data_IF_091811602862
#
_entry.id   IF_091811602862
#
_cell.length_a   1.000
_cell.length_b   1.000
_cell.length_c   1.000
_cell.angle_alpha   90.00
_cell.angle_beta   90.00
_cell.angle_gamma   90.00
#
_symmetry.space_group_name_H-M   'P 1'
#
loop_
_entity.id
_entity.type
_entity.pdbx_description
1 polymer ?
#
# COMPACT_ATOMS: atom_id res chain seq x y z
N UNK A 1 -34.01 23.64 45.71
CA UNK A 1 -33.59 22.60 44.95
C UNK A 1 -32.07 22.88 44.16
N UNK A 2 -31.50 22.23 44.84
CA UNK A 2 -29.96 22.19 43.87
C UNK A 2 -29.46 20.76 43.52
N UNK A 3 -28.80 20.48 42.35
CA UNK A 3 -27.98 19.72 41.82
C UNK A 3 -28.26 18.83 41.22
N UNK A 4 -28.55 19.14 40.27
CA UNK A 4 -27.42 18.04 38.99
C UNK A 4 -27.56 18.60 38.12
N UNK A 5 -26.24 18.81 37.83
CA UNK A 5 -24.87 18.88 36.49
C UNK A 5 -25.76 19.07 34.98
N UNK A 6 -25.88 19.91 34.41
CA UNK A 6 -26.42 19.76 33.01
C UNK A 6 -24.93 20.26 32.44
N UNK A 7 -23.84 19.30 32.25
CA UNK A 7 -22.82 19.32 31.47
C UNK A 7 -22.69 18.61 30.25
N UNK A 8 -22.90 19.27 29.40
CA UNK A 8 -22.98 18.85 28.06
C UNK A 8 -21.78 17.98 27.70
N UNK A 9 -22.27 16.68 26.93
CA UNK A 9 -21.60 15.57 26.60
C UNK A 9 -20.59 15.78 25.84
N UNK A 10 -19.20 16.19 26.08
CA UNK A 10 -17.71 16.19 25.40
C UNK A 10 -17.42 14.59 24.90
N UNK A 11 -17.67 14.37 23.25
CA UNK A 11 -17.59 13.47 22.91
C UNK A 11 -16.29 13.51 21.79
N UNK A 12 -15.61 14.79 22.42
CA UNK A 12 -14.18 15.32 21.10
C UNK A 12 -13.44 14.28 20.70
N UNK A 13 -13.02 13.28 21.70
CA UNK A 13 -12.12 12.46 22.00
C UNK A 13 -12.28 11.23 20.82
N UNK A 14 -13.37 10.86 21.08
CA UNK A 14 -14.20 9.84 20.50
C UNK A 14 -13.73 10.22 18.83
N UNK A 15 -14.69 11.72 18.27
CA UNK A 15 -14.32 12.43 17.17
C UNK A 15 -12.95 11.68 16.60
N UNK A 16 -12.23 12.69 17.40
CA UNK A 16 -10.86 12.65 16.78
C UNK A 16 -10.01 11.28 16.62
N UNK A 17 -10.18 10.33 17.21
CA UNK A 17 -10.32 8.65 17.14
C UNK A 17 -10.77 8.40 16.05
N UNK A 18 -11.96 8.32 15.67
CA UNK A 18 -12.77 8.09 14.81
C UNK A 18 -12.12 9.23 13.26
N UNK A 19 -11.90 9.67 13.51
CA UNK A 19 -11.31 10.72 12.41
C UNK A 19 -9.90 10.55 12.17
N UNK A 20 -8.86 9.63 12.89
CA UNK A 20 -7.91 9.59 12.64
C UNK A 20 -7.75 8.24 12.20
N UNK A 21 -8.99 7.08 12.74
CA UNK A 21 -9.11 5.60 12.11
C UNK A 21 -9.32 6.29 10.72
N UNK A 22 -10.30 6.58 9.83
CA UNK A 22 -10.78 7.01 8.87
C UNK A 22 -9.66 7.74 7.70
N UNK A 23 -8.80 8.54 8.21
CA UNK A 23 -7.25 8.79 7.44
C UNK A 23 -6.33 7.30 6.95
N UNK A 24 -6.47 6.46 8.26
CA UNK A 24 -5.59 5.26 8.50
C UNK A 24 -6.15 4.53 7.13
N UNK A 25 -6.90 4.01 7.29
CA UNK A 25 -7.93 3.08 6.58
C UNK A 25 -7.89 3.88 5.06
N UNK A 26 -8.34 5.09 4.80
CA UNK A 26 -8.02 5.74 3.99
C UNK A 26 -6.37 5.59 2.81
N UNK A 27 -5.28 5.38 3.87
CA UNK A 27 -4.13 5.12 3.19
C UNK A 27 -3.86 4.26 3.08
N UNK A 28 -4.43 3.14 3.67
CA UNK A 28 -4.08 1.77 3.94
C UNK A 28 -4.80 0.89 1.82
N UNK A 29 -6.05 1.92 1.67
CA UNK A 29 -7.01 0.95 1.01
C UNK A 29 -6.25 1.94 -0.33
N UNK A 30 -5.54 3.15 -0.09
CA UNK A 30 -5.00 3.32 -1.12
C UNK A 30 -3.53 2.95 -1.84
N UNK A 31 -2.77 2.57 -0.75
CA UNK A 31 -1.67 1.58 -0.72
C UNK A 31 -2.15 0.09 -1.40
N UNK A 32 -3.12 -0.62 -0.67
CA UNK A 32 -3.39 -1.82 -1.60
C UNK A 32 -4.04 -1.99 -3.12
N UNK A 33 -4.54 -0.63 -3.01
CA UNK A 33 -4.79 -0.56 -4.52
C UNK A 33 -4.25 -0.49 -5.46
N UNK A 34 -3.21 0.22 -5.52
CA UNK A 34 -1.82 0.32 -6.41
C UNK A 34 -0.84 -0.32 -6.14
N UNK A 35 -0.66 -1.70 -5.29
CA UNK A 35 -0.13 -2.60 -5.46
C UNK A 35 -0.81 -3.72 -5.74
N UNK A 36 -2.32 -3.58 -5.70
CA UNK A 36 -3.00 -4.98 -6.71
C UNK A 36 -2.90 -4.69 -8.51
N UNK A 37 -2.78 -3.64 -8.57
CA UNK A 37 -2.48 -2.86 -10.06
C UNK A 37 -1.04 -3.91 -10.62
N UNK A 38 -0.19 -3.01 -9.36
CA UNK A 38 1.07 -3.79 -9.66
C UNK A 38 1.41 -5.04 -10.29
N UNK A 39 0.70 -6.05 -8.70
CA UNK A 39 0.49 -7.45 -8.86
C UNK A 39 -0.20 -7.73 -10.22
N UNK A 40 -1.21 -7.26 -10.65
CA UNK A 40 -1.94 -7.65 -11.81
C UNK A 40 -1.12 -7.55 -13.11
N UNK A 41 0.02 -6.82 -13.18
CA UNK A 41 0.67 -6.63 -14.69
C UNK A 41 1.78 -7.73 -14.25
N UNK A 42 2.28 -7.69 -13.12
CA UNK A 42 3.11 -8.75 -13.04
C UNK A 42 2.63 -10.25 -13.22
N UNK A 43 1.50 -10.69 -12.84
CA UNK A 43 0.77 -11.83 -13.29
C UNK A 43 0.56 -11.79 -14.61
N UNK A 44 0.33 -10.56 -15.48
CA UNK A 44 0.00 -10.97 -17.12
C UNK A 44 1.71 -10.95 -17.81
N UNK A 45 2.70 -10.43 -17.42
CA UNK A 45 3.82 -10.40 -17.63
C UNK A 45 4.12 -12.14 -17.77
N UNK A 46 4.03 -12.52 -16.63
CA UNK A 46 4.19 -13.69 -16.03
C UNK A 46 3.83 -15.31 -17.17
N UNK A 47 2.36 -14.30 -17.40
CA UNK A 47 1.61 -15.11 -18.33
C UNK A 47 2.18 -15.20 -19.61
N UNK A 48 2.64 -13.90 -20.03
CA UNK A 48 3.09 -14.04 -21.63
C UNK A 48 4.65 -14.55 -21.59
N UNK A 49 5.51 -14.96 -20.80
CA UNK A 49 6.57 -15.67 -20.52
C UNK A 49 7.19 -14.58 -21.02
N UNK A 50 7.05 -13.03 -20.10
CA UNK A 50 8.22 -11.99 -20.40
C UNK A 50 9.09 -11.80 -19.40
N UNK A 51 10.48 -12.55 -19.41
CA UNK A 51 11.25 -12.46 -18.41
C UNK A 51 11.55 -11.24 -17.75
N UNK A 52 11.85 -10.90 -16.24
CA UNK A 52 12.67 -9.85 -16.19
C UNK A 52 13.47 -9.45 -16.53
N UNK A 53 14.09 -8.62 -16.91
CA UNK A 53 15.61 -8.33 -17.40
C UNK A 53 16.05 -7.30 -16.30
N UNK A 54 15.62 -6.67 -15.26
CA UNK A 54 15.91 -5.92 -14.86
C UNK A 54 15.33 -5.13 -13.52
N UNK A 55 15.78 -4.25 -12.78
CA UNK A 55 15.57 -3.96 -11.75
C UNK A 55 15.99 -2.13 -11.31
N UNK A 56 15.53 -1.33 -10.70
CA UNK A 56 16.23 -0.16 -9.97
C UNK A 56 15.20 0.29 -8.93
N UNK A 57 16.04 0.95 -8.10
CA UNK A 57 15.06 1.63 -6.79
C UNK A 57 14.49 2.95 -7.58
N UNK A 58 13.19 3.59 -7.07
CA UNK A 58 12.74 4.63 -7.05
C UNK A 58 13.30 5.83 -6.33
N UNK A 59 13.60 7.09 -6.86
CA UNK A 59 14.46 7.98 -6.45
C UNK A 59 13.98 8.26 -4.98
N UNK A 60 12.85 8.57 -4.73
CA UNK A 60 12.04 8.52 -3.39
C UNK A 60 11.71 7.61 -2.35
N UNK A 61 12.52 6.20 -3.04
CA UNK A 61 12.69 4.84 -1.97
C UNK A 61 11.45 4.45 -1.69
N UNK A 62 10.32 4.66 -1.98
CA UNK A 62 9.08 4.24 -1.76
C UNK A 62 8.84 2.82 -2.69
N UNK A 63 9.99 2.46 -3.47
CA UNK A 63 9.29 1.20 -4.28
C UNK A 63 10.82 1.08 -5.44
N UNK A 64 9.97 -0.06 -6.49
CA UNK A 64 11.73 -0.10 -7.53
C UNK A 64 10.71 -0.27 -8.85
N UNK A 65 11.20 0.03 -10.06
CA UNK A 65 10.99 0.32 -11.23
C UNK A 65 11.29 -1.97 -12.04
N UNK A 66 10.35 -2.54 -11.98
CA UNK A 66 10.93 -3.73 -12.95
C UNK A 66 10.48 -3.25 -14.06
N UNK A 67 11.86 -4.29 -14.81
CA UNK A 67 11.80 -4.06 -16.48
C UNK A 67 11.64 -5.72 -17.13
N UNK A 68 11.15 -5.41 -18.53
CA UNK A 68 11.07 -6.57 -19.01
C UNK A 68 11.24 -7.04 -19.88
N UNK A 69 11.91 -8.38 -20.64
CA UNK A 69 12.44 -8.19 -22.02
C UNK A 69 11.52 -7.95 -23.17
N UNK A 70 9.99 -7.66 -23.16
CA UNK A 70 9.63 -7.12 -23.76
C UNK A 70 9.14 -5.66 -24.25
N UNK A 71 10.30 -5.09 -23.56
CA UNK A 71 10.41 -3.37 -23.11
C UNK A 71 9.45 -2.79 -22.05
N UNK A 72 8.65 -3.71 -21.46
CA UNK A 72 7.35 -3.27 -20.51
C UNK A 72 7.99 -2.80 -19.36
N UNK A 73 7.95 -1.75 -18.62
CA UNK A 73 8.24 -1.49 -17.20
C UNK A 73 6.92 -1.48 -16.29
N UNK A 74 7.47 -1.80 -15.53
CA UNK A 74 5.54 -1.70 -14.05
C UNK A 74 6.61 -1.14 -12.46
N UNK A 75 5.81 -0.02 -11.79
CA UNK A 75 6.57 0.55 -10.47
C UNK A 75 5.77 -0.88 -9.55
N UNK A 76 6.80 -1.01 -8.79
CA UNK A 76 6.35 -2.33 -7.31
C UNK A 76 6.67 -1.06 -6.34
N UNK A 77 5.51 -0.29 -5.53
CA UNK A 77 5.58 0.31 -4.21
C UNK A 77 5.96 -0.82 -2.98
N UNK A 78 6.23 -0.04 -1.96
CA UNK A 78 6.21 -0.93 -0.54
C UNK A 78 7.03 -2.32 -0.42
N UNK A 79 7.70 -2.90 -1.78
CA UNK A 79 8.39 -3.99 -1.73
C UNK A 79 9.99 -4.21 -0.50
N UNK A 80 10.21 -3.34 -0.37
CA UNK A 80 11.73 -2.73 0.16
C UNK A 80 11.48 -4.05 1.12
N UNK A 81 10.22 -4.38 2.27
CA UNK A 81 10.54 -5.34 3.17
C UNK A 81 10.04 -6.47 3.13
N UNK A 82 9.77 -6.81 1.55
CA UNK A 82 9.97 -8.51 1.01
C UNK A 82 10.63 -9.21 1.58
N UNK A 83 10.27 -10.23 2.04
CA UNK A 83 11.03 -11.62 2.32
C UNK A 83 11.87 -12.25 1.12
N UNK A 84 13.37 -12.58 1.19
CA UNK A 84 13.43 -13.50 0.26
C UNK A 84 12.57 -14.70 -0.21
N UNK A 85 12.43 -14.41 -1.61
CA UNK A 85 11.60 -15.85 -2.05
C UNK A 85 12.11 -17.42 -1.29
N UNK A 86 12.18 -18.34 -1.43
CA UNK A 86 12.40 -19.17 -1.77
C UNK A 86 12.60 -20.08 -3.07
N UNK A 87 13.80 -20.58 -3.49
CA UNK A 87 13.50 -21.12 -4.83
C UNK A 87 12.74 -22.71 -4.24
N UNK A 88 12.01 -22.74 -4.83
CA UNK A 88 11.17 -23.85 -5.17
C UNK A 88 12.31 -25.16 -5.57
N UNK A 89 12.60 -26.33 -5.29
CA UNK A 89 13.52 -27.57 -5.56
C UNK A 89 12.71 -28.10 -6.33
#
# INVERSE_FOLDING_TARGET
MLLASCGSYDDTELRNKVSELESRVAKLESAVNTNTQSIQALVEASNGKDAVTGFSELADKTGYIITFASGKSIKLYHGRDGQNGSTPA
#
